data_IF_031874761851
#
_entry.id   IF_031874761851
#
_cell.length_a   1.000
_cell.length_b   1.000
_cell.length_c   1.000
_cell.angle_alpha   90.00
_cell.angle_beta   90.00
_cell.angle_gamma   90.00
#
_symmetry.space_group_name_H-M   'P 1'
#
loop_
_entity.id
_entity.type
_entity.pdbx_description
1 polymer ?
#
# COMPACT_ATOMS: atom_id res chain seq x y z
N UNK A 1 43.68 34.53 36.15
CA UNK A 1 44.20 34.66 35.33
C UNK A 1 43.73 33.23 34.40
N UNK A 2 42.72 33.71 33.32
CA UNK A 2 41.67 32.90 32.69
C UNK A 2 42.76 32.02 31.80
N UNK A 3 42.14 30.05 32.02
CA UNK A 3 42.73 29.52 30.93
C UNK A 3 41.41 29.19 29.70
N UNK A 4 41.27 29.58 28.63
CA UNK A 4 41.02 29.52 27.65
C UNK A 4 40.74 27.82 27.22
N UNK A 5 40.21 26.70 27.44
CA UNK A 5 39.87 25.66 26.93
C UNK A 5 38.99 26.00 25.40
N UNK A 6 40.02 25.75 24.50
CA UNK A 6 39.53 25.60 23.06
C UNK A 6 38.69 24.06 22.53
N UNK A 7 37.88 24.42 22.35
CA UNK A 7 37.12 22.74 21.92
C UNK A 7 37.56 21.94 20.32
N UNK A 8 38.01 20.81 20.97
CA UNK A 8 38.91 19.92 19.51
C UNK A 8 37.71 19.33 19.25
N UNK A 9 37.92 19.72 17.53
CA UNK A 9 37.54 19.60 16.23
C UNK A 9 37.34 17.79 16.14
N UNK A 10 35.89 17.65 15.40
CA UNK A 10 36.09 16.51 14.81
C UNK A 10 36.01 14.62 14.79
N UNK A 11 34.86 14.44 15.00
CA UNK A 11 34.42 13.29 15.06
C UNK A 11 32.92 12.72 14.38
N UNK A 12 32.41 13.19 13.48
CA UNK A 12 31.08 13.28 12.73
C UNK A 12 30.73 12.13 11.79
N UNK A 13 30.74 10.84 12.57
CA UNK A 13 29.89 9.77 12.11
C UNK A 13 28.90 10.24 10.84
N UNK A 14 29.08 10.15 9.90
CA UNK A 14 28.18 9.74 9.04
C UNK A 14 27.10 9.36 8.99
N UNK A 15 26.16 8.96 9.33
CA UNK A 15 24.58 8.26 8.94
C UNK A 15 24.19 8.08 7.62
N UNK A 16 24.30 7.76 7.34
CA UNK A 16 23.65 7.27 5.82
C UNK A 16 22.24 6.99 5.94
N UNK A 17 21.84 8.14 6.37
CA UNK A 17 20.18 8.19 5.72
C UNK A 17 20.09 7.74 4.58
N UNK A 18 19.36 7.59 3.90
CA UNK A 18 18.97 7.40 2.80
C UNK A 18 18.33 8.74 1.93
N UNK A 19 19.52 8.84 0.69
CA UNK A 19 19.38 10.41 0.28
C UNK A 19 18.00 10.55 -0.56
N UNK A 20 16.81 10.97 -0.08
CA UNK A 20 15.31 11.60 -0.48
C UNK A 20 16.32 13.19 -1.11
N UNK A 21 15.94 13.50 -2.09
CA UNK A 21 16.23 14.96 -2.48
C UNK A 21 15.33 15.73 -1.47
N UNK A 22 15.84 17.13 -0.93
CA UNK A 22 15.23 18.06 -0.39
C UNK A 22 13.82 18.00 -0.77
N UNK A 23 12.84 17.53 0.75
CA UNK A 23 11.45 18.06 0.51
C UNK A 23 10.50 16.72 0.16
N UNK A 24 11.11 15.52 0.06
CA UNK A 24 10.43 14.56 -0.28
C UNK A 24 10.77 13.09 0.52
N UNK A 25 9.52 12.28 0.64
CA UNK A 25 9.63 10.87 1.99
C UNK A 25 8.62 10.25 1.18
N UNK A 26 9.35 8.82 1.35
CA UNK A 26 8.04 7.81 1.15
C UNK A 26 7.58 7.53 2.41
N UNK A 27 6.09 7.56 2.79
CA UNK A 27 5.21 7.52 3.61
C UNK A 27 4.42 5.87 3.54
N UNK A 28 3.53 5.45 4.16
CA UNK A 28 2.73 5.03 4.32
C UNK A 28 1.69 5.55 3.60
N UNK A 29 0.82 5.19 2.74
CA UNK A 29 -0.52 5.95 1.96
C UNK A 29 -1.77 5.53 2.54
N UNK A 30 -2.04 4.32 3.08
CA UNK A 30 -3.73 3.56 3.47
C UNK A 30 -3.37 1.80 3.33
N UNK A 31 -3.77 1.38 3.91
CA UNK A 31 -4.46 -0.47 4.44
C UNK A 31 -6.02 -0.19 3.50
N UNK A 32 -5.44 -1.61 2.92
CA UNK A 32 -6.97 -1.84 2.16
C UNK A 32 -7.27 -2.95 3.21
N UNK A 33 -8.92 -2.88 3.24
CA UNK A 33 -9.54 -3.75 4.13
C UNK A 33 -10.87 -3.87 3.21
N UNK A 34 -10.90 -5.39 2.65
CA UNK A 34 -12.02 -5.49 2.19
C UNK A 34 -12.90 -6.36 2.90
N UNK A 35 -14.34 -5.56 2.86
CA UNK A 35 -15.44 -5.97 3.75
C UNK A 35 -16.69 -6.38 2.65
N UNK A 36 -17.87 -7.36 3.30
CA UNK A 36 -18.79 -7.39 2.40
C UNK A 36 -19.54 -6.21 2.08
N UNK A 37 -19.88 -6.14 1.14
CA UNK A 37 -20.43 -4.19 0.29
C UNK A 37 -22.24 -3.61 1.59
N UNK A 38 -22.04 -4.70 2.31
CA UNK A 38 -23.74 -4.00 3.48
C UNK A 38 -22.53 -3.32 4.40
N UNK A 39 -21.56 -4.00 4.92
CA UNK A 39 -20.53 -2.64 6.09
C UNK A 39 -20.59 -1.41 5.47
N UNK A 40 -20.92 -1.43 3.90
CA UNK A 40 -20.44 0.27 3.62
C UNK A 40 -22.05 0.64 3.31
N UNK A 41 -23.10 0.20 3.62
CA UNK A 41 -24.31 0.18 3.44
C UNK A 41 -24.75 1.17 4.93
N UNK A 42 -25.42 2.63 4.70
CA UNK A 42 -25.89 3.44 6.13
C UNK A 42 -24.54 4.25 6.67
N UNK A 43 -23.72 3.96 6.12
CA UNK A 43 -21.89 4.96 6.21
C UNK A 43 -21.81 6.21 5.32
N UNK A 44 -21.37 7.19 5.83
CA UNK A 44 -21.13 8.36 5.27
C UNK A 44 -20.88 8.07 3.40
N UNK A 45 -21.46 8.69 2.61
CA UNK A 45 -20.85 9.05 1.64
C UNK A 45 -20.99 7.79 0.34
N UNK A 46 -21.73 6.66 0.25
CA UNK A 46 -22.35 6.01 -0.48
C UNK A 46 -23.15 6.48 -1.22
N UNK A 47 -23.23 6.82 -2.64
CA UNK A 47 -24.53 7.27 -3.38
C UNK A 47 -26.06 6.55 -3.05
N UNK A 48 -26.71 7.15 -2.32
CA UNK A 48 -27.79 7.43 -2.51
C UNK A 48 -28.19 6.95 -3.81
N UNK A 49 -28.80 6.16 -4.53
CA UNK A 49 -28.83 6.07 -5.93
C UNK A 49 -29.71 6.70 -6.09
N UNK A 50 -28.88 7.69 -7.17
CA UNK A 50 -29.74 9.09 -7.98
C UNK A 50 -29.59 9.48 -9.12
N UNK A 51 -31.15 8.81 -9.70
CA UNK A 51 -31.32 9.61 -10.84
C UNK A 51 -30.59 9.34 -12.00
N UNK A 52 -31.28 7.95 -13.05
CA UNK A 52 -31.74 8.11 -14.02
C UNK A 52 -33.38 8.05 -13.93
N UNK A 53 -33.96 9.13 -14.94
CA UNK A 53 -35.54 9.34 -15.52
C UNK A 53 -36.02 8.42 -15.83
N UNK A 54 -36.67 7.47 -15.34
CA UNK A 54 -37.48 6.33 -15.34
C UNK A 54 -38.40 5.73 -14.59
N UNK A 55 -39.78 5.81 -14.56
CA UNK A 55 -40.27 5.38 -13.07
C UNK A 55 -40.32 4.02 -12.96
N UNK A 56 -39.46 3.03 -13.02
CA UNK A 56 -39.65 1.96 -12.25
C UNK A 56 -39.14 1.98 -11.16
N UNK A 57 -40.16 1.29 -10.54
CA UNK A 57 -40.07 1.48 -8.67
C UNK A 57 -38.82 0.17 -8.29
N UNK A 58 -37.74 -0.13 -9.03
CA UNK A 58 -37.16 -1.49 -8.81
C UNK A 58 -35.36 -1.16 -7.49
N UNK A 59 -35.13 -0.51 -8.00
CA UNK A 59 -33.84 -0.12 -7.29
C UNK A 59 -34.17 0.49 -5.94
N UNK A 60 -34.97 0.85 -5.17
CA UNK A 60 -35.52 1.10 -3.91
C UNK A 60 -35.81 -0.41 -3.49
N UNK A 61 -36.54 -1.04 -4.11
CA UNK A 61 -37.02 -2.11 -3.49
C UNK A 61 -35.46 -3.15 -3.72
N UNK A 62 -34.24 -2.94 -4.27
CA UNK A 62 -33.43 -4.10 -4.00
C UNK A 62 -32.07 -3.27 -2.80
N UNK A 63 -32.22 -2.24 -2.23
CA UNK A 63 -32.25 -1.81 -0.82
C UNK A 63 -32.89 -2.57 0.38
N UNK A 64 -34.26 -2.81 0.01
CA UNK A 64 -35.60 -3.35 0.96
C UNK A 64 -34.85 -4.83 1.83
N UNK A 65 -33.70 -5.38 1.70
CA UNK A 65 -33.10 -6.62 2.20
C UNK A 65 -31.52 -6.50 2.53
N UNK A 66 -30.68 -5.33 2.49
CA UNK A 66 -29.48 -5.80 3.00
C UNK A 66 -29.39 -5.25 4.16
N UNK A 67 -29.08 -5.82 5.30
CA UNK A 67 -28.57 -5.87 6.50
C UNK A 67 -27.67 -4.64 6.67
N UNK A 68 -27.86 -3.23 7.54
CA UNK A 68 -27.19 -2.34 7.81
C UNK A 68 -25.81 -2.83 8.48
N UNK A 69 -24.66 -2.15 7.63
CA UNK A 69 -23.29 -2.33 9.07
C UNK A 69 -23.78 -2.57 10.15
N UNK A 70 -22.90 -3.78 10.86
CA UNK A 70 -23.08 -4.24 12.34
C UNK A 70 -22.85 -2.64 13.07
N UNK A 71 -23.51 -2.59 14.22
CA UNK A 71 -23.19 -1.30 15.04
C UNK A 71 -22.05 -1.54 15.53
N UNK A 72 -21.08 -2.64 15.99
CA UNK A 72 -19.69 -2.54 16.46
C UNK A 72 -18.74 -1.80 15.53
N UNK A 73 -19.38 -1.79 14.45
CA UNK A 73 -18.47 -1.61 12.86
C UNK A 73 -18.35 -0.11 12.90
N UNK A 74 -19.97 0.37 12.93
CA UNK A 74 -20.59 2.16 12.77
C UNK A 74 -19.98 2.62 13.72
N UNK A 75 -19.91 2.25 14.72
CA UNK A 75 -19.16 2.81 15.49
C UNK A 75 -17.92 2.91 15.82
N UNK A 76 -16.53 2.01 15.36
CA UNK A 76 -15.27 1.61 15.59
C UNK A 76 -14.62 2.62 15.61
N UNK A 77 -14.79 3.82 14.18
CA UNK A 77 -14.49 4.82 13.75
C UNK A 77 -15.22 5.37 13.28
N UNK A 78 -14.55 7.02 13.31
CA UNK A 78 -15.44 7.82 12.45
C UNK A 78 -15.25 8.14 10.73
N UNK A 79 -15.93 7.59 10.20
CA UNK A 79 -16.32 7.02 8.99
C UNK A 79 -16.12 8.54 8.19
N UNK A 80 -15.20 8.42 6.71
CA UNK A 80 -15.61 9.42 6.21
C UNK A 80 -15.79 8.61 4.73
N UNK A 81 -16.57 10.07 3.97
CA UNK A 81 -17.04 9.72 2.52
C UNK A 81 -15.92 9.29 1.81
N UNK A 82 -15.91 8.04 0.71
CA UNK A 82 -15.25 7.16 -0.10
C UNK A 82 -16.08 7.69 -1.37
N UNK A 83 -16.09 6.65 -2.32
CA UNK A 83 -16.91 6.35 -3.47
C UNK A 83 -16.92 5.69 -4.49
N UNK A 84 -17.18 5.19 -5.52
CA UNK A 84 -16.88 4.04 -6.78
C UNK A 84 -15.53 4.53 -7.04
N UNK A 85 -14.95 3.05 -7.45
CA UNK A 85 -13.75 2.94 -8.41
C UNK A 85 -13.69 3.51 -9.78
N UNK A 86 -13.07 4.06 -10.69
CA UNK A 86 -13.10 4.21 -12.13
C UNK A 86 -13.51 2.75 -12.80
N UNK A 87 -13.12 1.89 -12.09
CA UNK A 87 -13.43 0.44 -12.97
C UNK A 87 -14.87 0.25 -12.57
N UNK A 88 -15.62 0.99 -12.04
CA UNK A 88 -16.91 0.09 -10.85
C UNK A 88 -17.27 -0.92 -10.34
N UNK A 89 -16.13 -2.23 -10.39
CA UNK A 89 -16.50 -2.72 -9.24
C UNK A 89 -15.95 -3.23 -8.31
N UNK A 90 -15.48 -1.62 -7.19
CA UNK A 90 -15.28 -1.36 -6.23
C UNK A 90 -16.09 -0.31 -5.62
N UNK A 91 -16.33 0.04 -4.06
CA UNK A 91 -16.86 1.17 -3.81
C UNK A 91 -16.04 0.84 -2.34
N UNK A 92 -15.67 2.35 -1.66
CA UNK A 92 -14.65 2.52 -0.07
C UNK A 92 -15.74 3.25 0.04
N UNK A 93 -15.20 3.44 2.11
CA UNK A 93 -15.58 4.37 2.85
C UNK A 93 -14.07 4.56 3.56
N UNK A 94 -13.85 5.70 4.21
CA UNK A 94 -12.76 5.67 4.73
C UNK A 94 -12.38 5.93 6.03
N UNK A 95 -11.54 5.80 7.09
CA UNK A 95 -10.76 5.79 8.77
C UNK A 95 -9.73 6.99 8.07
N UNK A 96 -9.66 8.25 8.45
CA UNK A 96 -8.43 8.97 8.13
C UNK A 96 -8.28 9.30 9.60
N UNK A 97 -6.41 8.94 9.56
CA UNK A 97 -6.45 9.37 10.68
C UNK A 97 -5.57 11.07 10.81
N UNK A 98 -5.26 11.41 12.26
CA UNK A 98 -4.32 12.42 12.40
C UNK A 98 -2.92 12.40 11.31
N UNK A 99 -2.13 11.50 11.66
CA UNK A 99 -0.70 11.12 11.04
C UNK A 99 -1.04 11.30 9.63
N UNK A 100 -2.15 11.53 8.48
CA UNK A 100 -2.35 11.38 6.97
C UNK A 100 -2.37 9.84 6.67
N UNK A 101 -2.17 8.93 7.04
CA UNK A 101 -2.65 7.64 6.79
C UNK A 101 -4.32 7.44 6.97
N UNK A 102 -4.65 6.33 6.22
CA UNK A 102 -6.04 6.16 6.31
C UNK A 102 -6.41 4.82 6.15
N UNK A 103 -7.44 4.39 6.65
CA UNK A 103 -7.64 2.55 6.66
C UNK A 103 -8.66 2.79 5.63
N UNK A 104 -9.14 2.14 4.07
CA UNK A 104 -9.42 1.96 3.13
C UNK A 104 -10.17 0.55 3.41
N UNK A 105 -11.78 1.01 3.75
CA UNK A 105 -12.89 -0.43 3.51
C UNK A 105 -13.64 -0.47 2.54
N UNK A 106 -13.10 -1.41 1.78
CA UNK A 106 -13.28 -1.72 0.34
C UNK A 106 -14.29 -2.62 0.48
N UNK A 107 -14.90 -2.83 -0.96
CA UNK A 107 -16.20 -3.79 -0.86
C UNK A 107 -16.99 -4.04 -2.61
N UNK A 108 -16.73 -4.81 -3.07
CA UNK A 108 -17.40 -5.26 -4.34
C UNK A 108 -18.80 -4.72 -4.44
N UNK A 109 -19.24 -4.38 -5.39
CA UNK A 109 -20.53 -4.21 -5.54
C UNK A 109 -20.78 -4.81 -6.07
N UNK A 110 -22.83 -5.03 -5.25
CA UNK A 110 -23.50 -6.13 -5.57
C UNK A 110 -23.16 -6.62 -6.96
N UNK A 111 -22.97 -5.48 -8.31
CA UNK A 111 -23.37 -5.96 -9.85
C UNK A 111 -21.75 -6.87 -9.66
N UNK A 112 -21.00 -5.94 -9.30
CA UNK A 112 -19.82 -6.95 -10.13
C UNK A 112 -19.39 -8.45 -8.77
N UNK A 113 -19.56 -8.63 -7.43
CA UNK A 113 -20.09 -9.41 -6.94
C UNK A 113 -20.81 -10.57 -7.52
N UNK A 114 -22.41 -10.12 -8.56
CA UNK A 114 -23.23 -11.13 -8.98
C UNK A 114 -22.50 -11.44 -10.13
N UNK A 115 -21.68 -10.61 -10.92
CA UNK A 115 -20.95 -10.99 -12.15
C UNK A 115 -20.81 -12.16 -12.92
N UNK A 116 -21.57 -13.07 -12.87
CA UNK A 116 -20.73 -14.85 -13.89
C UNK A 116 -20.00 -14.53 -15.03
N UNK A 117 -18.45 -15.30 -15.11
CA UNK A 117 -17.69 -15.10 -16.21
C UNK A 117 -18.41 -14.87 -17.97
N UNK A 118 -19.96 -15.49 -17.40
CA UNK A 118 -20.51 -15.66 -18.82
C UNK A 118 -21.15 -14.76 -20.02
N UNK A 119 -21.60 -13.58 -18.75
CA UNK A 119 -21.60 -12.19 -19.28
C UNK A 119 -20.69 -11.65 -20.64
N UNK A 120 -21.18 -11.93 -21.72
CA UNK A 120 -20.28 -11.11 -23.04
C UNK A 120 -20.13 -10.12 -23.22
N UNK A 121 -20.10 -9.35 -22.19
CA UNK A 121 -19.64 -7.99 -22.12
C UNK A 121 -18.66 -7.18 -21.26
N UNK A 122 -17.47 -7.56 -22.14
CA UNK A 122 -16.07 -7.27 -21.40
C UNK A 122 -15.94 -6.79 -19.48
N UNK A 123 -16.35 -6.75 -19.18
CA UNK A 123 -15.95 -6.89 -17.67
C UNK A 123 -16.03 -7.41 -16.59
N UNK A 124 -14.67 -7.45 -16.22
CA UNK A 124 -14.29 -8.69 -15.45
C UNK A 124 -14.97 -8.30 -13.87
N UNK A 125 -16.06 -8.97 -14.03
CA UNK A 125 -16.66 -9.23 -12.39
C UNK A 125 -15.54 -9.37 -11.17
N UNK A 126 -16.28 -9.31 -10.31
CA UNK A 126 -14.94 -9.95 -8.95
C UNK A 126 -13.89 -11.00 -9.07
N UNK A 127 -14.24 -11.86 -9.75
CA UNK A 127 -13.20 -13.01 -10.33
C UNK A 127 -12.04 -12.54 -10.87
N UNK A 128 -12.16 -11.32 -11.82
CA UNK A 128 -11.30 -11.03 -12.74
C UNK A 128 -10.38 -9.73 -11.86
N UNK A 129 -10.58 -9.39 -10.86
CA UNK A 129 -10.31 -8.39 -10.12
C UNK A 129 -8.87 -8.96 -9.17
N UNK A 130 -8.12 -7.97 -8.57
CA UNK A 130 -6.97 -8.62 -8.34
C UNK A 130 -6.90 -9.02 -6.95
N UNK A 131 -8.40 -7.91 -6.11
CA UNK A 131 -8.78 -8.70 -4.90
C UNK A 131 -9.70 -9.52 -4.95
N UNK A 132 -9.92 -10.19 -6.19
CA UNK A 132 -10.92 -10.99 -6.15
C UNK A 132 -11.36 -12.33 -5.31
N UNK A 133 -9.86 -12.85 -5.41
CA UNK A 133 -9.64 -14.57 -4.22
C UNK A 133 -9.85 -13.96 -3.07
N UNK A 134 -9.54 -13.15 -2.89
CA UNK A 134 -9.46 -12.56 -1.23
C UNK A 134 -11.19 -12.66 -0.47
N UNK A 135 -10.68 -13.16 1.14
CA UNK A 135 -11.73 -13.17 1.92
C UNK A 135 -11.90 -11.97 2.47
N UNK A 136 -13.21 -11.80 2.30
CA UNK A 136 -14.04 -10.32 2.86
C UNK A 136 -13.45 -10.63 4.78
N UNK A 137 -13.32 -9.65 5.41
CA UNK A 137 -13.39 -9.42 6.76
C UNK A 137 -11.53 -9.58 6.63
N UNK A 138 -10.94 -9.27 5.86
CA UNK A 138 -9.30 -9.45 5.96
C UNK A 138 -8.57 -8.09 5.09
N UNK A 139 -7.22 -7.47 5.42
CA UNK A 139 -6.54 -6.70 5.26
C UNK A 139 -6.05 -7.46 3.70
N UNK A 140 -6.19 -6.91 2.61
CA UNK A 140 -5.89 -7.16 1.51
C UNK A 140 -4.63 -7.04 0.60
N UNK A 141 -4.20 -5.70 0.97
CA UNK A 141 -3.40 -4.87 0.49
C UNK A 141 -2.79 -3.66 1.25
N UNK A 142 -1.83 -2.91 0.74
CA UNK A 142 -1.74 -1.62 1.42
C UNK A 142 -0.21 -0.90 0.04
N UNK A 143 -0.73 0.19 1.08
CA UNK A 143 0.12 1.37 -0.12
C UNK A 143 1.17 2.31 0.49
N UNK A 144 2.12 2.64 -0.52
CA UNK A 144 2.88 4.06 0.18
C UNK A 144 2.75 4.50 -1.54
N UNK A 145 3.41 6.07 -0.59
CA UNK A 145 3.27 7.48 -1.47
C UNK A 145 4.41 7.84 -1.26
N UNK A 146 4.71 8.99 -2.65
CA UNK A 146 6.07 10.28 -1.78
C UNK A 146 4.87 11.20 -1.39
N UNK A 147 5.09 11.58 -0.34
CA UNK A 147 4.86 12.38 0.62
C UNK A 147 5.79 13.49 0.25
N UNK A 148 5.24 15.15 0.35
CA UNK A 148 6.01 16.01 -0.28
C UNK A 148 5.91 17.25 1.25
N UNK A 149 7.22 17.17 1.35
CA UNK A 149 7.26 18.48 2.67
C UNK A 149 7.00 19.68 2.62
N UNK A 150 5.28 20.47 3.24
CA UNK A 150 5.27 21.93 3.16
C UNK A 150 4.11 22.19 2.23
N UNK A 151 2.87 20.93 2.45
CA UNK A 151 2.03 21.23 2.32
C UNK A 151 1.55 20.01 1.44
N UNK A 152 0.94 18.92 1.97
CA UNK A 152 0.01 18.07 0.74
C UNK A 152 0.70 17.58 -0.72
N UNK A 153 0.82 15.94 -0.76
CA UNK A 153 1.06 15.34 -2.34
C UNK A 153 0.49 15.93 -3.07
N UNK A 154 1.81 15.97 -4.31
CA UNK A 154 1.20 16.39 -5.86
C UNK A 154 1.50 18.00 -5.63
N UNK A 155 2.28 18.42 -6.50
CA UNK A 155 2.18 19.96 -6.69
C UNK A 155 1.19 19.87 -7.74
N UNK A 156 0.26 20.92 -7.83
CA UNK A 156 -0.86 21.53 -8.70
C UNK A 156 -0.81 21.36 -9.88
N UNK A 157 -0.84 20.06 -10.59
CA UNK A 157 -0.83 19.68 -12.61
C UNK A 157 -0.70 18.50 -13.22
N UNK A 158 -0.93 18.23 -14.09
CA UNK A 158 -0.78 17.07 -15.02
C UNK A 158 0.69 16.74 -14.49
N UNK A 159 0.56 15.17 -14.87
CA UNK A 159 1.60 14.69 -14.61
C UNK A 159 2.52 13.90 -13.13
N UNK A 160 1.50 14.78 -11.43
CA UNK A 160 2.42 15.06 -10.46
C UNK A 160 3.17 12.93 -10.31
N UNK A 161 1.78 12.50 -10.85
CA UNK A 161 1.75 10.82 -10.43
C UNK A 161 2.83 10.26 -11.08
N UNK A 162 3.60 10.94 -12.35
CA UNK A 162 4.61 10.76 -13.75
C UNK A 162 6.16 11.46 -12.63
N UNK A 163 6.38 12.16 -12.51
CA UNK A 163 7.07 12.39 -11.67
C UNK A 163 7.49 11.77 -10.35
N UNK A 164 6.44 11.71 -9.65
CA UNK A 164 7.41 10.58 -8.50
C UNK A 164 7.16 9.38 -8.62
N UNK A 165 6.55 8.65 -9.92
CA UNK A 165 7.56 7.56 -10.20
C UNK A 165 8.84 7.57 -10.55
N UNK A 166 9.25 8.16 -11.93
CA UNK A 166 10.70 8.40 -12.39
C UNK A 166 11.56 9.24 -11.30
N UNK A 167 11.08 9.69 -10.01
CA UNK A 167 12.15 10.07 -9.70
C UNK A 167 12.19 9.07 -8.20
N UNK A 168 11.36 8.55 -7.93
CA UNK A 168 11.20 7.69 -6.49
C UNK A 168 11.40 6.15 -7.30
N UNK A 169 10.09 6.15 -7.82
CA UNK A 169 9.68 4.12 -7.93
C UNK A 169 10.72 3.52 -9.04
N UNK A 170 10.64 4.16 -10.20
CA UNK A 170 11.75 3.61 -10.72
C UNK A 170 13.06 3.29 -10.72
N UNK A 171 13.66 4.49 -10.11
CA UNK A 171 15.19 4.52 -9.57
C UNK A 171 15.00 2.82 -8.60
N UNK A 172 14.17 2.67 -7.62
CA UNK A 172 14.00 1.90 -5.98
C UNK A 172 13.64 0.45 -7.38
N UNK A 173 13.39 0.62 -8.56
CA UNK A 173 13.37 -0.79 -9.36
C UNK A 173 14.60 -1.28 -9.95
N UNK A 174 15.38 0.10 -10.27
CA UNK A 174 16.80 -0.47 -11.00
C UNK A 174 17.70 -0.95 -9.36
N UNK A 175 17.59 -0.57 -9.04
CA UNK A 175 18.75 -0.62 -7.53
C UNK A 175 18.62 -2.10 -6.94
N UNK A 176 16.66 -2.81 -6.83
CA UNK A 176 16.68 -3.88 -6.88
C UNK A 176 17.18 -4.76 -7.74
N UNK A 177 16.87 -4.66 -9.14
CA UNK A 177 17.20 -5.46 -9.94
C UNK A 177 19.34 -5.43 -10.06
N UNK A 178 19.72 -4.05 -9.99
CA UNK A 178 21.15 -3.88 -10.08
C UNK A 178 21.54 -4.91 -8.55
N UNK A 179 21.00 -4.93 -7.44
CA UNK A 179 21.28 -5.97 -6.31
C UNK A 179 21.25 -7.34 -6.80
N UNK A 180 20.09 -7.99 -6.92
CA UNK A 180 19.74 -8.87 -7.59
C UNK A 180 20.87 -9.29 -8.48
N UNK A 181 21.44 -8.76 -9.81
CA UNK A 181 22.56 -9.26 -10.80
C UNK A 181 23.47 -9.80 -9.79
N UNK A 182 24.45 -8.48 -8.98
CA UNK A 182 25.67 -8.80 -8.34
C UNK A 182 25.72 -10.19 -7.55
N UNK A 183 24.10 -10.20 -6.76
CA UNK A 183 24.12 -11.74 -5.91
C UNK A 183 23.66 -13.09 -6.94
N UNK A 184 23.96 -13.20 -8.15
CA UNK A 184 23.90 -13.94 -9.10
C UNK A 184 24.80 -13.85 -10.02
N UNK A 185 25.82 -13.28 -10.02
CA UNK A 185 27.18 -13.25 -10.77
C UNK A 185 27.62 -14.52 -10.11
N UNK A 186 28.03 -15.54 -11.07
CA UNK A 186 29.27 -16.32 -10.97
C UNK A 186 30.74 -15.74 -9.82
N UNK A 187 30.94 -16.43 -8.64
CA UNK A 187 32.13 -15.57 -8.60
C UNK A 187 33.48 -16.41 -9.66
N UNK A 188 34.07 -15.32 -10.14
CA UNK A 188 34.89 -15.66 -11.36
C UNK A 188 36.46 -16.02 -10.25
N UNK A 189 36.28 -16.87 -9.68
CA UNK A 189 37.64 -17.81 -8.95
C UNK A 189 37.35 -18.77 -8.63
N UNK A 190 37.20 -20.61 -9.50
CA UNK A 190 38.08 -21.85 -9.01
C UNK A 190 37.70 -22.45 -7.76
N UNK A 191 36.04 -22.33 -7.08
CA UNK A 191 36.04 -23.31 -6.10
C UNK A 191 34.12 -23.73 -6.85
N UNK A 192 33.87 -24.89 -6.80
CA UNK A 192 33.45 -25.73 -6.83
C UNK A 192 32.44 -26.12 -6.06
N UNK A 193 31.11 -25.12 -6.34
CA UNK A 193 29.88 -24.88 -4.91
C UNK A 193 29.38 -26.13 -4.61
N UNK A 194 29.73 -26.04 -3.36
CA UNK A 194 28.98 -26.85 -2.82
C UNK A 194 27.86 -27.24 -2.74
N UNK A 195 26.84 -28.70 -2.78
CA UNK A 195 25.72 -28.61 -2.99
C UNK A 195 24.43 -27.93 -2.21
N UNK A 196 23.97 -26.59 -2.70
CA UNK A 196 22.96 -25.89 -2.33
C UNK A 196 22.28 -25.20 -3.87
N UNK A 197 21.10 -25.61 -4.07
CA UNK A 197 20.55 -25.11 -5.38
C UNK A 197 20.15 -23.62 -5.38
N UNK A 198 20.85 -23.13 -5.62
CA UNK A 198 20.81 -21.83 -6.09
C UNK A 198 20.56 -21.43 -7.30
N UNK A 199 19.12 -21.77 -7.54
CA UNK A 199 18.66 -21.19 -9.35
C UNK A 199 18.32 -20.41 -9.51
N UNK A 200 19.07 -19.24 -10.82
CA UNK A 200 18.45 -18.35 -11.03
C UNK A 200 17.67 -17.67 -11.00
N UNK A 201 17.14 -16.87 -9.55
CA UNK A 201 15.94 -16.56 -8.85
C UNK A 201 15.15 -15.71 -9.30
N UNK A 202 13.82 -15.55 -8.71
CA UNK A 202 13.00 -14.50 -9.20
C UNK A 202 13.06 -13.30 -8.52
N UNK A 203 12.84 -12.34 -8.57
CA UNK A 203 13.06 -10.66 -8.59
C UNK A 203 11.61 -9.90 -8.39
N UNK A 204 11.60 -8.94 -6.98
CA UNK A 204 10.00 -8.60 -7.08
C UNK A 204 10.41 -7.24 -7.35
N UNK A 205 9.54 -6.40 -8.06
CA UNK A 205 10.22 -4.77 -8.39
C UNK A 205 9.00 -4.43 -8.85
N UNK A 206 8.61 -2.75 -8.52
CA UNK A 206 7.65 -2.05 -9.30
C UNK A 206 7.29 -2.26 -10.92
N UNK A 207 6.33 -2.46 -11.06
CA UNK A 207 6.13 -2.51 -12.81
C UNK A 207 5.78 -0.92 -13.15
N UNK A 208 4.84 -0.92 -13.84
CA UNK A 208 4.22 0.21 -14.49
C UNK A 208 2.78 1.07 -14.13
N UNK A 209 3.35 2.52 -14.43
CA UNK A 209 1.86 3.19 -14.13
C UNK A 209 0.61 2.78 -14.28
N UNK A 210 -0.59 2.51 -13.22
CA UNK A 210 -1.75 1.81 -13.75
C UNK A 210 -2.48 3.68 -13.16
N UNK A 211 -3.32 4.34 -14.22
CA UNK A 211 -3.92 5.00 -14.17
C UNK A 211 -5.23 4.79 -13.10
N UNK A 212 -5.49 5.47 -12.18
CA UNK A 212 -6.81 5.00 -10.88
C UNK A 212 -7.49 6.40 -10.97
N UNK A 213 -8.47 5.82 -10.16
CA UNK A 213 -9.76 7.33 -9.22
C UNK A 213 -10.84 6.83 -8.61
N UNK A 214 -11.35 7.35 -8.43
CA UNK A 214 -12.79 7.68 -7.92
C UNK A 214 -13.34 8.95 -7.89
N UNK A 215 -14.88 8.62 -8.13
CA UNK A 215 -15.54 9.85 -7.91
C UNK A 215 -16.47 9.50 -7.02
N UNK A 216 -16.22 11.21 -6.29
CA UNK A 216 -16.81 11.22 -4.73
C UNK A 216 -18.33 11.17 -5.33
N UNK A 217 -18.86 11.60 -3.94
CA UNK A 217 -20.67 11.73 -4.07
C UNK A 217 -21.23 12.81 -4.84
N UNK A 218 -20.37 14.05 -4.27
CA UNK A 218 -20.59 15.44 -4.86
C UNK A 218 -20.38 15.48 -6.36
N UNK A 219 -19.68 14.33 -7.27
CA UNK A 219 -19.25 14.39 -8.33
C UNK A 219 -18.35 14.78 -8.68
N UNK A 220 -17.09 15.22 -7.69
CA UNK A 220 -15.86 15.69 -8.39
C UNK A 220 -15.08 13.80 -8.14
N UNK A 221 -14.34 14.32 -9.18
CA UNK A 221 -13.25 12.77 -9.62
C UNK A 221 -11.63 13.47 -9.48
N UNK A 222 -11.75 12.47 -8.50
CA UNK A 222 -9.93 12.50 -8.02
C UNK A 222 -9.48 10.80 -8.52
N UNK A 223 -8.22 11.58 -9.10
CA UNK A 223 -7.38 10.69 -10.10
C UNK A 223 -6.10 10.34 -9.46
N UNK A 224 -5.38 9.12 -9.77
CA UNK A 224 -3.92 9.11 -9.25
C UNK A 224 -3.31 7.81 -10.15
N UNK A 225 -2.72 7.84 -9.80
CA UNK A 225 -1.74 6.04 -9.96
C UNK A 225 -1.32 4.91 -9.55
N UNK A 226 -1.68 4.12 -9.76
CA UNK A 226 -1.39 3.12 -9.01
C UNK A 226 -0.08 2.11 -9.14
N UNK A 227 0.96 1.78 -8.73
CA UNK A 227 2.36 0.67 -9.14
C UNK A 227 2.82 0.07 -8.33
N UNK A 228 1.75 -1.49 -9.25
CA UNK A 228 1.59 -2.92 -8.08
C UNK A 228 3.76 -3.42 -8.43
N UNK A 229 3.53 -4.24 -6.99
CA UNK A 229 4.38 -5.50 -7.37
C UNK A 229 4.29 -6.66 -8.31
N UNK A 230 5.80 -6.81 -9.22
CA UNK A 230 5.43 -7.60 -9.94
C UNK A 230 6.85 -8.59 -9.75
N UNK A 231 6.40 -10.00 -10.37
CA UNK A 231 7.40 -11.10 -9.80
C UNK A 231 8.30 -10.90 -11.58
N UNK A 232 9.76 -10.89 -11.62
CA UNK A 232 10.15 -10.92 -12.78
C UNK A 232 10.89 -12.43 -12.67
N UNK A 233 10.89 -13.15 -13.70
CA UNK A 233 11.93 -14.63 -14.01
C UNK A 233 12.58 -14.28 -14.94
N UNK A 234 14.04 -13.68 -14.39
CA UNK A 234 15.27 -13.31 -15.00
C UNK A 234 15.57 -14.60 -16.23
N UNK A 235 15.12 -15.43 -16.27
CA UNK A 235 15.20 -16.59 -17.16
C UNK A 235 14.05 -16.87 -18.55
N UNK A 236 13.03 -15.95 -18.44
CA UNK A 236 12.46 -15.64 -19.20
C UNK A 236 12.16 -14.70 -20.95
N UNK A 237 13.32 -14.00 -20.68
CA UNK A 237 13.87 -13.09 -21.27
C UNK A 237 13.22 -13.60 -22.79
N UNK A 238 12.48 -13.46 -23.31
CA UNK A 238 12.32 -13.57 -24.88
C UNK A 238 12.46 -12.58 -25.52
N UNK A 239 13.61 -13.24 -26.40
CA UNK A 239 14.37 -11.80 -27.55
C UNK A 239 13.14 -11.69 -28.38
N UNK A 240 12.70 -10.05 -28.03
CA UNK A 240 12.44 -9.25 -28.89
C UNK A 240 13.36 -7.96 -29.16
N UNK A 241 14.56 -8.05 -29.68
CA UNK A 241 15.20 -6.81 -29.67
C UNK A 241 14.52 -6.56 -31.28
N UNK A 242 13.88 -5.17 -30.97
CA UNK A 242 13.69 -4.31 -32.37
C UNK A 242 15.09 -4.42 -33.34
N UNK A 243 14.63 -5.21 -34.60
CA UNK A 243 15.30 -4.81 -35.73
C UNK A 243 14.83 -3.69 -36.22
N UNK A 244 15.96 -2.75 -36.76
CA UNK A 244 15.64 -1.11 -37.29
C UNK A 244 16.25 -1.48 -38.58
N UNK A 245 14.31 -1.72 -38.86
CA UNK A 245 13.63 -1.25 -40.59
C UNK A 245 12.23 -0.66 -40.83
N UNK A 246 12.12 0.63 -41.14
CA UNK A 246 11.57 1.06 -41.89
C UNK A 246 10.09 0.74 -42.45
N UNK A 247 9.82 1.50 -42.20
CA UNK A 247 7.85 2.42 -42.76
C UNK A 247 7.72 3.55 -42.21
N UNK A 248 7.57 4.74 -43.32
CA UNK A 248 7.29 5.96 -42.80
C UNK A 248 5.34 5.95 -42.71
N UNK A 249 5.21 6.50 -41.78
CA UNK A 249 3.63 7.12 -41.55
C UNK A 249 3.69 8.45 -41.44
N UNK A 250 2.89 9.34 -42.15
CA UNK A 250 2.54 10.87 -42.29
C UNK A 250 2.21 11.16 -41.17
N UNK A 251 1.77 12.70 -40.89
CA UNK A 251 1.73 12.85 -39.50
C UNK A 251 0.04 13.65 -39.27
N UNK A 252 -0.72 12.98 -38.37
CA UNK A 252 -1.55 13.42 -37.74
C UNK A 252 -2.14 13.31 -36.18
N UNK A 253 -1.90 14.58 -35.81
CA UNK A 253 -2.08 14.89 -34.57
C UNK A 253 -1.74 14.31 -33.12
N UNK A 254 -0.74 15.77 -32.45
CA UNK A 254 0.10 15.42 -31.37
C UNK A 254 -0.99 15.57 -29.85
N UNK A 255 -0.99 14.40 -29.14
CA UNK A 255 -1.26 14.24 -28.19
C UNK A 255 -0.16 13.14 -27.25
N UNK A 256 0.61 13.06 -26.57
CA UNK A 256 1.24 12.22 -26.29
C UNK A 256 0.92 11.38 -25.68
N UNK A 257 1.15 10.42 -26.04
CA UNK A 257 0.94 9.35 -24.93
C UNK A 257 2.73 8.43 -24.95
N UNK A 258 3.57 8.89 -23.59
CA UNK A 258 4.52 8.51 -23.80
C UNK A 258 4.94 7.07 -23.51
N UNK A 259 4.86 5.73 -24.17
CA UNK A 259 5.44 4.58 -24.25
C UNK A 259 6.01 4.53 -23.57
N UNK A 260 6.32 4.37 -21.95
CA UNK A 260 7.38 4.02 -21.31
C UNK A 260 7.81 2.28 -21.28
N UNK A 261 8.71 2.21 -21.52
CA UNK A 261 8.99 0.44 -21.73
C UNK A 261 8.85 -0.41 -20.87
N UNK A 262 8.11 -1.47 -21.08
CA UNK A 262 7.42 -2.48 -20.56
C UNK A 262 8.04 -3.24 -19.24
N UNK A 263 7.66 -3.05 -18.04
CA UNK A 263 8.15 -4.66 -16.85
C UNK A 263 7.14 -5.42 -17.03
N UNK A 264 7.24 -6.57 -17.83
CA UNK A 264 6.09 -7.52 -18.19
C UNK A 264 6.45 -8.56 -16.87
N UNK A 265 5.86 -8.53 -15.59
CA UNK A 265 5.70 -9.48 -15.22
C UNK A 265 4.95 -10.10 -14.18
N UNK A 266 4.80 -10.97 -13.35
CA UNK A 266 3.59 -11.74 -12.92
C UNK A 266 3.16 -10.56 -11.80
N UNK A 267 2.04 -10.57 -11.59
CA UNK A 267 1.86 -9.23 -10.47
C UNK A 267 1.96 -10.24 -8.68
N UNK A 268 2.79 -9.63 -7.97
CA UNK A 268 2.99 -10.43 -6.57
C UNK A 268 1.31 -10.54 -6.19
N UNK A 269 1.49 -11.35 -5.11
CA UNK A 269 -0.16 -11.74 -4.55
C UNK A 269 -0.45 -10.35 -3.31
N UNK A 270 -1.38 -9.61 -3.61
CA UNK A 270 -1.57 -8.57 -2.69
C UNK A 270 -1.50 -8.67 -1.62
N UNK A 271 -0.78 -7.44 -0.92
CA UNK A 271 -0.47 -7.28 0.56
C UNK A 271 0.72 -7.90 1.10
N UNK A 272 1.78 -8.54 -0.05
CA UNK A 272 2.86 -8.82 0.24
C UNK A 272 3.74 -7.98 0.41
N UNK A 273 3.75 -7.10 -0.86
CA UNK A 273 5.23 -5.87 -1.29
C UNK A 273 3.43 -4.92 -1.19
N UNK A 274 4.03 -3.66 -0.92
CA UNK A 274 3.58 -2.63 -0.89
C UNK A 274 3.15 -1.77 -2.29
N UNK A 275 2.16 -1.68 -2.90
CA UNK A 275 1.76 -1.06 -4.33
C UNK A 275 1.72 0.51 -3.67
N UNK A 276 2.51 1.25 -5.08
CA UNK A 276 2.76 2.55 -4.65
C UNK A 276 1.00 3.52 -5.28
N UNK A 277 0.74 4.74 -4.44
CA UNK A 277 -0.20 4.80 -4.49
C UNK A 277 0.05 6.99 -5.27
N UNK A 278 0.07 7.05 -6.24
CA UNK A 278 1.09 8.40 -6.29
C UNK A 278 -0.18 9.34 -7.00
N UNK A 279 0.17 10.02 -6.19
CA UNK A 279 -1.44 11.56 -6.44
C UNK A 279 -0.96 12.07 -7.62
N UNK A 280 -2.12 12.16 -8.50
CA UNK A 280 -2.29 13.06 -9.81
C UNK A 280 -3.53 14.45 -9.12
N UNK A 281 -4.40 14.07 -8.29
CA UNK A 281 -5.13 15.51 -7.99
C UNK A 281 -4.46 15.45 -6.76
N UNK A 282 -4.40 16.93 -6.48
CA UNK A 282 -3.70 16.65 -4.85
C UNK A 282 -4.08 16.50 -3.79
N UNK A 283 -3.60 15.41 -3.08
CA UNK A 283 -3.80 14.58 -1.65
C UNK A 283 -4.63 15.31 -0.87
N UNK A 284 -4.69 16.54 -0.56
CA UNK A 284 -5.87 17.36 0.35
C UNK A 284 -7.13 16.86 -0.21
N UNK A 285 -7.24 16.56 -1.34
CA UNK A 285 -9.13 16.15 -2.68
C UNK A 285 -9.20 15.08 -2.02
N UNK A 286 -7.88 14.38 -1.73
CA UNK A 286 -8.40 13.13 -2.14
C UNK A 286 -8.44 12.37 -0.75
N UNK A 287 -7.73 12.86 0.22
CA UNK A 287 -7.86 12.71 2.34
C UNK A 287 -7.43 13.34 2.50
N UNK A 288 -8.61 14.18 2.85
CA UNK A 288 -8.96 15.74 3.82
C UNK A 288 -8.56 15.46 4.99
N UNK A 289 -7.51 15.32 5.64
CA UNK A 289 -7.26 14.48 7.03
C UNK A 289 -7.28 15.82 7.69
N UNK A 290 -6.31 16.80 7.25
CA UNK A 290 -6.16 18.19 7.79
C UNK A 290 -7.59 18.64 8.35
N UNK A 291 -8.71 18.59 7.70
CA UNK A 291 -9.81 19.28 7.89
C UNK A 291 -10.90 18.62 8.91
N UNK A 292 -11.09 17.58 8.56
CA UNK A 292 -12.19 17.01 9.59
C UNK A 292 -12.00 15.54 9.79
N UNK A 293 -12.67 14.92 10.30
CA UNK A 293 -13.14 13.34 10.56
C UNK A 293 -11.99 12.89 10.56
N UNK A 294 -11.14 13.04 11.68
CA UNK A 294 -9.71 12.22 12.34
C UNK A 294 -9.46 11.87 13.53
N UNK A 295 -10.98 12.28 14.15
CA UNK A 295 -10.80 11.93 15.65
C UNK A 295 -11.92 10.59 15.92
N UNK A 296 -11.16 9.92 16.64
CA UNK A 296 -12.56 8.49 16.59
C UNK A 296 -12.65 8.22 18.29
N UNK A 297 -13.49 8.32 18.44
CA UNK A 297 -14.17 8.48 19.53
C UNK A 297 -14.18 7.09 20.53
N UNK A 298 -14.00 5.90 20.26
CA UNK A 298 -14.06 4.50 20.69
C UNK A 298 -12.84 3.82 20.65
N UNK A 299 -11.68 4.27 20.12
CA UNK A 299 -10.45 3.93 19.51
C UNK A 299 -9.07 4.51 19.91
N UNK A 300 -9.62 6.17 19.96
CA UNK A 300 -8.54 6.80 19.84
C UNK A 300 -7.30 6.85 18.89
N UNK A 301 -7.83 6.08 17.79
CA UNK A 301 -6.67 5.74 16.65
C UNK A 301 -6.42 7.14 16.16
N UNK A 302 -5.12 7.61 16.39
CA UNK A 302 -4.10 8.69 15.79
C UNK A 302 -3.09 7.88 14.09
N UNK A 303 -3.04 6.29 14.03
CA UNK A 303 -2.16 6.43 12.67
C UNK A 303 -2.08 4.94 12.99
N UNK A 304 -1.24 4.49 12.36
CA UNK A 304 -0.95 2.65 12.31
C UNK A 304 0.17 2.48 12.71
N UNK A 305 0.53 1.67 13.96
CA UNK A 305 1.63 1.16 14.69
C UNK A 305 2.55 0.22 13.98
N UNK A 306 1.86 -1.11 13.17
CA UNK A 306 2.31 -1.68 12.61
C UNK A 306 1.95 -2.85 11.33
N UNK A 307 2.17 -2.99 10.73
CA UNK A 307 2.00 -3.82 9.20
C UNK A 307 3.47 -5.06 9.71
N UNK A 308 2.76 -6.01 9.66
CA UNK A 308 3.13 -7.68 9.83
C UNK A 308 2.39 -8.32 8.43
N UNK A 309 3.51 -8.92 8.00
CA UNK A 309 3.24 -9.48 6.68
C UNK A 309 4.13 -10.78 6.73
N UNK A 310 3.14 -12.03 6.38
CA UNK A 310 3.22 -13.68 6.58
C UNK A 310 3.20 -13.68 4.83
N UNK A 311 5.04 -14.28 4.65
CA UNK A 311 4.73 -14.42 3.53
C UNK A 311 3.62 -15.63 2.73
N UNK A 312 3.17 -15.12 1.81
CA UNK A 312 1.95 -16.24 0.85
C UNK A 312 2.96 -17.66 -0.19
N UNK A 313 2.37 -18.43 -0.03
CA UNK A 313 3.01 -19.68 -0.69
C UNK A 313 3.38 -19.24 -2.09
N UNK A 314 4.48 -19.75 -2.10
CA UNK A 314 5.55 -18.83 -3.58
C UNK A 314 6.04 -17.78 -3.52
N UNK A 315 6.17 -16.83 -2.32
CA UNK A 315 6.42 -15.79 -1.95
C UNK A 315 8.18 -15.76 -1.26
N UNK A 316 8.81 -15.71 -1.91
CA UNK A 316 10.00 -15.54 -1.20
C UNK A 316 10.75 -14.34 0.11
N UNK A 317 10.21 -14.53 1.38
CA UNK A 317 10.72 -13.83 2.19
C UNK A 317 11.81 -13.03 1.90
N UNK A 318 13.31 -13.32 1.35
CA UNK A 318 14.22 -12.99 1.16
C UNK A 318 14.20 -11.80 -0.20
N UNK A 319 13.58 -11.91 -0.71
CA UNK A 319 12.66 -11.37 -2.13
C UNK A 319 12.19 -10.35 -1.49
N UNK A 320 10.63 -10.06 -0.46
CA UNK A 320 10.93 -9.25 0.07
C UNK A 320 11.52 -8.81 0.93
N UNK A 321 12.20 -9.07 1.48
CA UNK A 321 13.28 -8.55 2.55
C UNK A 321 14.41 -7.33 1.56
N UNK A 322 14.89 -7.96 0.70
CA UNK A 322 15.46 -7.20 -0.21
C UNK A 322 14.45 -5.67 -1.15
N UNK A 323 13.39 -5.96 -1.07
CA UNK A 323 12.64 -5.45 -1.74
C UNK A 323 12.11 -3.99 -0.97
N UNK A 324 12.05 -4.38 0.46
CA UNK A 324 11.64 -3.62 1.52
C UNK A 324 12.97 -2.50 1.73
N UNK A 325 14.35 -3.28 1.58
CA UNK A 325 15.44 -3.00 1.79
C UNK A 325 15.97 -1.61 1.48
N UNK A 326 15.26 -1.65 -0.24
CA UNK A 326 15.13 -0.19 -1.00
C UNK A 326 14.03 0.56 -1.10
N UNK A 327 12.91 0.31 -0.22
CA UNK A 327 11.42 1.27 -0.16
C UNK A 327 11.35 1.59 1.12
N UNK A 328 12.06 1.46 2.78
CA UNK A 328 11.79 1.47 3.48
C UNK A 328 13.71 1.93 4.70
N UNK A 329 13.10 2.95 4.85
CA UNK A 329 14.91 2.68 6.05
C UNK A 329 14.33 1.31 7.52
N UNK A 330 15.74 0.87 7.41
CA UNK A 330 15.48 -0.27 8.58
C UNK A 330 15.26 0.55 9.59
N UNK A 331 14.64 -0.57 10.36
CA UNK A 331 14.06 -0.22 11.93
C UNK A 331 14.81 0.21 13.08
N UNK A 332 15.14 1.01 13.83
CA UNK A 332 15.74 1.64 14.97
C UNK A 332 15.85 0.35 16.30
N UNK A 333 16.62 -0.48 16.15
CA UNK A 333 16.73 -1.70 17.21
C UNK A 333 16.06 -1.39 18.88
N UNK A 334 15.47 -2.16 19.35
CA UNK A 334 14.90 -1.59 20.95
C UNK A 334 16.10 -1.13 21.43
N UNK A 335 16.05 0.32 22.29
CA UNK A 335 16.69 0.63 22.51
C UNK A 335 17.38 0.76 24.11
N UNK A 336 18.45 -0.22 23.84
CA UNK A 336 18.94 -0.88 25.07
C UNK A 336 19.83 -2.53 24.50
N UNK A 337 19.27 -2.99 23.74
CA UNK A 337 20.19 -4.12 22.82
C UNK A 337 21.75 -4.18 22.64
N UNK A 338 22.00 -5.15 23.10
CA UNK A 338 23.80 -5.09 22.36
C UNK A 338 24.00 -5.23 21.22
N UNK A 339 25.04 -4.79 19.98
CA UNK A 339 25.35 -4.46 19.36
C UNK A 339 24.85 -5.90 17.72
N UNK A 340 25.57 -6.89 18.47
CA UNK A 340 25.21 -8.31 18.28
C UNK A 340 23.42 -8.89 18.04
N UNK A 341 22.84 -8.72 19.29
CA UNK A 341 21.78 -8.92 19.60
C UNK A 341 20.74 -8.34 18.27
N UNK A 342 21.09 -6.62 18.28
CA UNK A 342 20.20 -5.82 16.93
C UNK A 342 20.43 -6.28 16.02
N UNK A 343 22.05 -6.92 14.97
CA UNK A 343 22.44 -7.34 14.29
C UNK A 343 21.36 -8.41 13.88
N UNK A 344 20.81 -9.25 15.18
CA UNK A 344 20.09 -11.30 14.92
C UNK A 344 18.79 -10.97 14.84
N UNK A 345 17.95 -9.83 15.52
CA UNK A 345 16.86 -9.50 15.78
C UNK A 345 15.81 -8.56 14.84
N UNK A 346 16.61 -7.44 13.91
CA UNK A 346 16.32 -6.69 13.20
C UNK A 346 16.17 -7.02 11.58
N UNK A 347 17.02 -8.12 11.44
CA UNK A 347 17.02 -8.35 9.45
C UNK A 347 15.04 -8.23 8.81
N UNK A 348 13.96 -8.45 9.91
CA UNK A 348 13.02 -8.31 9.11
C UNK A 348 12.37 -7.32 9.55
N UNK A 349 12.81 -6.42 9.80
CA UNK A 349 11.99 -4.78 10.39
C UNK A 349 12.74 -4.02 10.01
N UNK A 350 11.26 -2.78 9.15
CA UNK A 350 11.35 -1.73 8.49
C UNK A 350 10.45 -0.40 9.51
N UNK A 351 11.74 0.60 9.38
CA UNK A 351 10.63 2.05 10.02
C UNK A 351 9.43 1.97 8.91
N UNK A 352 8.04 2.54 9.51
CA UNK A 352 7.21 2.84 8.53
C UNK A 352 6.71 4.15 9.16
N UNK A 353 6.90 5.39 7.98
CA UNK A 353 6.85 6.90 8.03
C UNK A 353 5.46 7.08 7.79
N UNK A 354 5.13 8.10 8.37
CA UNK A 354 3.54 8.80 7.97
C UNK A 354 3.46 10.13 7.40
N UNK A 355 2.70 10.88 6.81
CA UNK A 355 2.92 11.68 6.26
C UNK A 355 3.30 12.92 7.14
N UNK A 356 2.88 13.05 8.54
CA UNK A 356 2.78 14.22 9.34
C UNK A 356 4.07 13.66 10.32
N UNK A 357 5.04 12.65 9.77
CA UNK A 357 6.30 12.00 10.37
C UNK A 357 5.95 11.69 11.85
N UNK A 358 6.53 12.55 12.57
CA UNK A 358 6.54 12.19 14.40
C UNK A 358 5.66 12.84 15.14
N UNK A 359 4.69 13.65 14.55
CA UNK A 359 4.01 14.39 14.91
C UNK A 359 2.90 14.00 15.97
N UNK A 360 2.46 12.95 15.82
CA UNK A 360 1.24 12.55 16.67
C UNK A 360 1.39 10.90 17.05
N UNK A 361 2.18 9.98 16.81
CA UNK A 361 3.00 8.78 17.27
C UNK A 361 4.38 8.75 16.53
N UNK A 362 5.37 8.00 17.32
CA UNK A 362 6.53 7.54 16.56
C UNK A 362 6.78 6.73 15.27
N UNK A 363 7.54 6.39 14.56
CA UNK A 363 7.36 5.37 13.06
C UNK A 363 6.63 4.78 13.51
N UNK A 364 5.43 3.85 12.66
CA UNK A 364 5.39 2.76 12.68
C UNK A 364 6.50 1.39 12.33
N UNK A 365 6.18 0.40 12.59
CA UNK A 365 7.00 -1.06 12.17
C UNK A 365 6.47 -2.04 11.04
N UNK A 366 6.84 -2.08 10.23
CA UNK A 366 7.25 -3.20 8.77
C UNK A 366 7.62 -4.41 9.56
N UNK A 367 7.17 -5.83 9.63
CA UNK A 367 7.66 -6.55 9.66
C UNK A 367 7.42 -7.65 9.07
N UNK A 368 8.05 -8.51 8.78
CA UNK A 368 8.12 -9.98 7.66
C UNK A 368 8.18 -11.18 9.22
N UNK A 369 6.90 -11.58 8.77
CA UNK A 369 7.29 -12.52 9.94
C UNK A 369 7.15 -13.97 9.54
N UNK A 370 7.82 -14.84 10.32
CA UNK A 370 7.59 -16.27 9.92
C UNK A 370 6.45 -16.90 10.29
N UNK A 371 5.61 -17.63 9.53
CA UNK A 371 4.21 -18.18 10.10
C UNK A 371 4.61 -19.10 11.22
N UNK A 372 6.05 -20.00 11.16
CA UNK A 372 6.43 -20.62 12.27
C UNK A 372 6.73 -20.15 14.19
N UNK A 373 6.78 -18.70 14.08
CA UNK A 373 7.22 -18.13 15.45
C UNK A 373 6.35 -17.38 15.93
N UNK A 374 5.16 -16.94 15.20
CA UNK A 374 4.02 -15.86 16.12
C UNK A 374 3.31 -16.83 17.21
N UNK A 375 2.84 -15.88 18.23
CA UNK A 375 2.19 -16.87 19.31
C UNK A 375 1.06 -16.69 19.09
N UNK A 376 -0.07 -15.80 17.99
CA UNK A 376 -0.94 -15.84 17.72
C UNK A 376 -1.17 -16.53 15.67
N UNK A 377 -1.96 -17.44 15.54
CA UNK A 377 -2.17 -18.10 14.67
C UNK A 377 -2.12 -17.43 13.31
N UNK A 378 -1.57 -16.74 12.74
CA UNK A 378 -1.10 -16.17 11.31
C UNK A 378 -1.26 -17.06 10.34
N UNK A 379 -1.78 -16.98 9.23
CA UNK A 379 -1.86 -17.56 8.54
C UNK A 379 -0.78 -17.45 6.92
N UNK A 380 -0.24 -17.88 6.19
CA UNK A 380 0.36 -17.77 5.33
C UNK A 380 0.22 -17.09 4.41
N UNK A 381 0.28 -15.40 3.85
CA UNK A 381 -0.70 -14.52 3.07
C UNK A 381 -1.33 -13.70 3.70
N UNK A 382 -1.00 -13.49 5.08
CA UNK A 382 -2.07 -12.58 6.04
C UNK A 382 -1.34 -11.45 6.20
N UNK A 383 -1.60 -10.49 6.45
CA UNK A 383 -1.47 -9.11 7.00
C UNK A 383 -2.09 -8.69 7.83
N UNK A 384 -1.45 -8.30 8.91
CA UNK A 384 -2.01 -8.17 10.23
C UNK A 384 -1.55 -6.33 10.89
N UNK A 385 -2.62 -5.61 11.09
CA UNK A 385 -2.40 -4.33 11.41
C UNK A 385 -2.52 -3.85 12.54
N UNK A 386 -1.39 -3.22 13.34
CA UNK A 386 -1.87 -2.30 14.83
C UNK A 386 -1.81 -0.59 14.22
N UNK A 387 -3.01 -0.24 15.56
CA UNK A 387 -2.99 1.20 15.22
C UNK A 387 -2.29 1.59 16.70
N UNK A 388 -1.78 2.80 16.50
CA UNK A 388 -1.74 3.62 17.10
C UNK A 388 -3.14 4.37 18.20
N UNK A 389 -3.12 4.63 18.99
CA UNK A 389 -4.33 4.91 20.33
C UNK A 389 -3.84 6.47 21.31
N UNK A 390 -3.96 7.06 21.04
CA UNK A 390 -3.84 8.39 22.10
C UNK A 390 -4.81 8.65 23.36
N UNK A 391 -5.67 6.81 23.87
CA UNK A 391 -5.70 6.64 24.86
C UNK A 391 -5.24 5.80 25.44
N UNK A 392 -4.95 6.33 27.03
CA UNK A 392 -3.33 5.10 27.16
C UNK A 392 -4.68 3.62 28.03
N UNK A 393 -5.80 4.37 28.57
CA UNK A 393 -6.57 3.09 28.48
C UNK A 393 -7.56 2.38 27.91
N UNK A 394 -6.34 2.66 26.63
CA UNK A 394 -7.23 1.40 25.19
C UNK A 394 -6.13 0.97 24.66
N UNK A 395 -4.76 1.35 25.31
CA UNK A 395 -3.36 0.49 24.70
C UNK A 395 -3.17 -0.70 25.37
N UNK A 396 -2.47 -1.92 24.50
CA UNK A 396 -2.92 -3.35 24.54
C UNK A 396 -4.45 -3.74 24.33
N UNK A 397 -4.89 -2.85 24.06
CA UNK A 397 -6.72 -3.59 23.63
C UNK A 397 -6.54 -3.83 22.34
N UNK A 398 -7.50 -5.01 22.16
CA UNK A 398 -8.23 -5.47 20.57
C UNK A 398 -9.50 -5.52 20.13
N UNK A 399 -9.74 -4.12 19.41
CA UNK A 399 -10.89 -3.63 18.64
C UNK A 399 -11.15 -4.09 17.30
N UNK A 400 -12.83 -4.37 17.22
CA UNK A 400 -12.97 -4.94 15.73
C UNK A 400 -13.71 -5.90 16.06
N UNK A 401 -14.31 -7.27 15.36
CA UNK A 401 -15.78 -7.43 15.17
C UNK A 401 -15.40 -8.62 14.36
N UNK A 402 -16.47 -9.41 14.37
CA UNK A 402 -17.00 -10.62 13.31
C UNK A 402 -16.91 -9.89 12.07
N UNK A 403 -17.12 -10.53 11.20
CA UNK A 403 -17.36 -10.19 9.63
C UNK A 403 -18.72 -11.25 8.92
N UNK A 404 -17.90 -12.64 9.08
CA UNK A 404 -18.82 -13.35 8.66
C UNK A 404 -18.56 -15.00 9.02
N UNK A 405 -18.95 -15.55 9.94
CA UNK A 405 -18.11 -17.26 9.94
C UNK A 405 -17.37 -16.97 11.37
N UNK A 406 -15.94 -17.64 10.63
CA UNK A 406 -15.08 -17.71 11.55
C UNK A 406 -14.25 -16.54 10.88
N UNK A 407 -14.81 -15.54 9.97
CA UNK A 407 -13.50 -14.18 9.58
C UNK A 407 -14.10 -13.07 10.95
N UNK A 408 -13.11 -12.31 11.35
CA UNK A 408 -13.26 -10.93 11.68
C UNK A 408 -12.13 -9.85 11.35
N UNK A 409 -12.73 -9.19 11.64
CA UNK A 409 -11.44 -7.72 11.48
C UNK A 409 -11.02 -7.77 12.63
N UNK A 410 -9.39 -7.38 12.94
CA UNK A 410 -8.96 -6.68 14.77
C UNK A 410 -7.75 -5.81 14.32
N UNK A 411 -7.79 -4.80 14.98
CA UNK A 411 -6.90 -4.02 15.27
C UNK A 411 -6.68 -4.04 16.83
N UNK A 412 -4.80 -4.29 16.84
CA UNK A 412 -4.57 -4.06 18.20
C UNK A 412 -3.79 -2.42 18.68
N UNK A 413 -4.40 -1.97 19.34
CA UNK A 413 -4.06 -0.82 19.98
C UNK A 413 -2.67 -0.66 20.58
N UNK A 414 -1.98 0.12 20.23
CA UNK A 414 -0.46 0.29 20.69
C UNK A 414 -0.48 2.01 21.38
N UNK A 415 -0.06 2.47 22.70
CA UNK A 415 -0.31 3.42 23.04
C UNK A 415 0.84 4.21 22.28
N UNK A 416 0.65 5.69 21.98
CA UNK A 416 1.84 6.21 21.42
C UNK A 416 2.77 6.69 22.50
#
# INVERSE_FOLDING_TARGET
>A
MSSSLQPGSGGGSKKKGGRSGEGRRVTLDHIVVLVPYHFLSGLPGLSASGNGGGADGTAAQAAAGQEAAPEWFRELFTFSPGGRHADGLTENVLVLFKSGVYLEFIAFTPEAAGATAAAGGGGKGRQGHKWGGFAEGSVVDWAVTVFHDGGGGGESGTGAAKNDYDEVVRPITQRVLLGHRRHHQPDDEGQQPGGGGGGGGQVVVYGDLIPGGRTRPDGVKLEWATVPAVRLDPSSSSSSSPSPSEKEATPVDRRGGAAAAEAEGEQVHPGQAPFWCVDETPRELRVPYAHAGTEHANTGAVGVASVQVTPAPGVSAGDLGRLYDEVFARGDGEDGAEEEEKKKNNNNKWALSAPEGTHFHRDGVLELVDAAGHEAAVAAGDVVVALYTDKPELAGKRVGGKVDGDRAIWFDLVGV
#
